data_IF_795645290092
#
_entry.id   IF_795645290092
#
_cell.length_a   1.000
_cell.length_b   1.000
_cell.length_c   1.000
_cell.angle_alpha   90.00
_cell.angle_beta   90.00
_cell.angle_gamma   90.00
#
_symmetry.space_group_name_H-M   'P 1'
#
loop_
_entity.id
_entity.type
_entity.pdbx_description
1 polymer ?
#
# COMPACT_ATOMS: atom_id res chain seq x y z
N UNK A 1 -6.54 -90.05 23.95
CA UNK A 1 -7.10 -89.06 23.46
C UNK A 1 -7.00 -87.45 23.96
N UNK A 2 -7.68 -87.83 24.77
CA UNK A 2 -7.53 -86.33 25.72
C UNK A 2 -6.32 -85.63 25.97
N UNK A 3 -5.58 -85.95 26.28
CA UNK A 3 -4.01 -85.78 26.62
C UNK A 3 -4.01 -85.10 25.40
N UNK A 4 -4.12 -85.41 24.15
CA UNK A 4 -3.65 -85.00 22.58
C UNK A 4 -4.69 -83.66 22.24
N UNK A 5 -5.97 -84.01 22.71
CA UNK A 5 -6.43 -82.52 22.73
C UNK A 5 -5.89 -81.39 23.46
N UNK A 6 -5.79 -81.53 24.79
CA UNK A 6 -5.25 -80.67 25.84
C UNK A 6 -3.99 -80.23 25.17
N UNK A 7 -3.13 -81.10 24.59
CA UNK A 7 -1.58 -80.58 23.89
C UNK A 7 -1.69 -79.97 23.09
N UNK A 8 -2.60 -79.83 22.07
CA UNK A 8 -3.16 -78.95 21.03
C UNK A 8 -3.65 -77.69 21.09
N UNK A 9 -4.43 -77.85 22.28
CA UNK A 9 -5.30 -76.48 22.84
C UNK A 9 -3.96 -75.69 23.36
N UNK A 10 -3.71 -76.07 24.04
CA UNK A 10 -1.77 -75.31 24.76
C UNK A 10 -0.70 -74.79 23.48
N UNK A 11 -1.09 -75.44 22.44
CA UNK A 11 -0.19 -75.20 21.47
C UNK A 11 -0.66 -74.25 20.40
N UNK A 12 -2.33 -74.01 20.04
CA UNK A 12 -2.86 -73.45 19.75
C UNK A 12 -3.03 -72.22 20.35
N UNK A 13 -3.52 -72.02 21.78
CA UNK A 13 -3.31 -71.08 22.52
C UNK A 13 -1.72 -70.32 22.52
N UNK A 14 -0.25 -70.98 22.61
CA UNK A 14 0.69 -70.36 22.54
C UNK A 14 0.81 -69.78 21.29
N UNK A 15 0.17 -70.28 20.02
CA UNK A 15 0.87 -69.49 18.53
C UNK A 15 0.06 -68.34 18.91
N UNK A 16 -1.13 -68.19 19.29
CA UNK A 16 -2.17 -67.36 19.37
C UNK A 16 -1.69 -65.83 20.15
N UNK A 17 -0.75 -66.56 21.22
CA UNK A 17 0.05 -64.97 22.38
C UNK A 17 0.59 -65.04 21.37
N UNK A 18 1.40 -65.35 20.53
CA UNK A 18 3.00 -65.06 19.64
C UNK A 18 2.93 -64.17 18.63
N UNK A 19 1.78 -63.96 18.40
CA UNK A 19 1.52 -63.41 16.89
C UNK A 19 0.91 -62.10 17.71
N UNK A 20 0.90 -60.53 17.18
CA UNK A 20 0.37 -59.40 17.71
C UNK A 20 1.06 -58.30 16.16
N UNK A 21 -0.39 -57.57 16.42
CA UNK A 21 0.23 -56.48 15.08
C UNK A 21 0.34 -54.89 15.73
N UNK A 22 1.07 -54.46 14.75
CA UNK A 22 1.47 -53.00 15.34
C UNK A 22 0.61 -52.18 13.66
N UNK A 23 0.28 -51.06 14.57
CA UNK A 23 -0.51 -50.21 13.70
C UNK A 23 0.66 -49.19 12.48
N UNK A 24 0.19 -48.90 11.22
CA UNK A 24 0.97 -47.68 10.75
C UNK A 24 1.22 -46.62 11.64
N UNK A 25 2.15 -46.34 11.26
CA UNK A 25 2.84 -44.50 11.62
C UNK A 25 2.79 -44.87 13.43
N UNK A 26 2.95 -46.30 13.69
CA UNK A 26 3.73 -46.66 15.60
C UNK A 26 4.58 -47.81 15.74
N UNK A 27 5.38 -47.26 16.84
CA UNK A 27 5.56 -49.02 17.17
C UNK A 27 6.08 -48.96 18.47
N UNK A 28 6.37 -50.35 18.58
CA UNK A 28 6.36 -50.86 19.96
C UNK A 28 7.99 -51.60 20.57
N UNK A 29 8.36 -51.02 21.56
CA UNK A 29 9.21 -52.08 21.66
C UNK A 29 8.84 -53.09 22.50
N UNK A 30 10.36 -54.37 22.22
CA UNK A 30 10.19 -55.36 22.84
C UNK A 30 11.16 -55.67 23.64
N UNK A 31 10.72 -55.84 25.06
CA UNK A 31 11.69 -56.50 26.12
C UNK A 31 11.62 -57.82 26.27
N UNK A 32 12.87 -58.26 26.98
CA UNK A 32 12.70 -59.73 27.34
C UNK A 32 13.43 -59.53 28.46
N UNK A 33 12.95 -59.69 29.98
CA UNK A 33 13.15 -59.75 31.20
C UNK A 33 13.57 -58.22 31.71
N UNK A 34 12.69 -57.44 30.64
CA UNK A 34 13.32 -55.93 31.62
C UNK A 34 14.38 -55.53 30.56
N UNK A 35 15.07 -56.17 29.03
CA UNK A 35 15.70 -55.89 28.39
C UNK A 35 15.74 -55.72 27.41
N UNK A 36 15.85 -54.40 26.64
CA UNK A 36 15.61 -54.13 25.14
C UNK A 36 15.99 -55.51 24.29
N UNK A 37 15.03 -56.00 23.18
CA UNK A 37 15.62 -56.89 22.30
C UNK A 37 15.31 -55.54 21.08
N UNK A 38 14.77 -55.51 20.87
CA UNK A 38 14.05 -55.38 18.89
C UNK A 38 12.94 -54.31 18.97
N UNK A 39 12.89 -53.41 18.00
CA UNK A 39 11.82 -52.60 17.95
C UNK A 39 10.82 -53.34 16.94
N UNK A 40 9.48 -53.60 17.34
CA UNK A 40 8.43 -54.20 16.25
C UNK A 40 7.96 -53.37 15.58
N UNK A 41 8.04 -52.89 14.03
CA UNK A 41 7.24 -51.98 13.20
C UNK A 41 5.93 -52.18 12.97
N UNK A 42 5.89 -51.72 12.20
CA UNK A 42 4.33 -51.24 11.71
C UNK A 42 3.97 -52.91 10.80
N UNK A 43 2.84 -53.48 10.89
CA UNK A 43 2.93 -55.25 10.31
C UNK A 43 2.15 -56.14 11.55
N UNK A 44 2.48 -57.39 10.72
CA UNK A 44 2.73 -58.72 11.83
C UNK A 44 3.45 -58.62 12.46
N UNK A 45 4.01 -58.78 13.62
CA UNK A 45 5.29 -59.07 14.65
C UNK A 45 5.06 -60.16 15.54
N UNK A 46 5.77 -61.32 16.41
CA UNK A 46 6.02 -62.17 16.48
C UNK A 46 7.11 -62.15 18.05
N UNK A 47 6.18 -62.44 18.82
CA UNK A 47 6.51 -62.00 20.41
C UNK A 47 7.02 -63.71 20.91
N UNK A 48 7.75 -64.16 22.03
CA UNK A 48 8.17 -65.44 22.41
C UNK A 48 7.07 -65.28 24.08
N UNK A 49 5.56 -65.74 23.99
CA UNK A 49 4.61 -65.39 24.96
C UNK A 49 5.42 -65.75 26.26
N UNK A 50 4.89 -65.50 27.34
CA UNK A 50 5.65 -65.76 29.34
C UNK A 50 7.15 -64.70 28.62
N UNK A 51 7.74 -64.50 27.83
CA UNK A 51 9.51 -63.91 28.40
C UNK A 51 9.35 -62.63 27.32
N UNK A 52 9.13 -62.62 26.39
CA UNK A 52 8.96 -61.45 26.14
C UNK A 52 7.64 -60.62 25.94
N UNK A 53 7.65 -58.89 26.04
CA UNK A 53 6.86 -58.27 26.57
C UNK A 53 6.76 -57.17 25.32
N UNK A 54 5.55 -56.49 24.76
CA UNK A 54 5.44 -55.95 24.08
C UNK A 54 5.07 -54.06 25.21
N UNK A 55 5.78 -53.74 24.78
CA UNK A 55 5.71 -51.70 25.11
C UNK A 55 4.56 -51.49 24.79
N UNK A 56 3.90 -50.30 25.20
CA UNK A 56 2.68 -49.44 24.50
C UNK A 56 2.86 -48.85 23.10
N UNK A 57 2.21 -49.31 22.28
CA UNK A 57 2.69 -48.30 20.98
C UNK A 57 2.79 -46.46 21.63
N UNK A 58 4.06 -46.49 20.52
CA UNK A 58 4.59 -45.05 20.47
C UNK A 58 4.13 -44.71 19.08
N UNK A 59 3.32 -43.40 18.68
CA UNK A 59 3.50 -42.90 17.86
C UNK A 59 4.46 -41.88 17.00
N UNK A 60 4.47 -42.40 15.85
CA UNK A 60 5.59 -41.47 15.40
C UNK A 60 4.60 -40.68 14.26
N UNK A 61 4.18 -40.23 14.32
CA UNK A 61 3.12 -39.15 13.52
C UNK A 61 3.89 -37.98 14.34
N UNK A 62 3.63 -36.94 13.39
CA UNK A 62 3.79 -35.20 13.70
C UNK A 62 2.99 -34.82 15.09
N UNK A 63 3.39 -34.69 15.89
CA UNK A 63 2.86 -34.03 17.12
C UNK A 63 2.95 -32.73 16.78
N UNK A 64 2.11 -31.77 17.36
CA UNK A 64 2.06 -29.91 18.03
C UNK A 64 2.60 -30.33 19.21
N UNK A 65 3.09 -29.06 19.95
CA UNK A 65 3.33 -28.60 21.48
C UNK A 65 3.36 -26.99 21.35
N UNK A 66 1.81 -26.33 22.06
CA UNK A 66 2.14 -25.23 22.01
C UNK A 66 2.74 -24.53 23.02
N UNK A 67 3.69 -23.73 23.58
CA UNK A 67 4.47 -23.25 24.57
C UNK A 67 4.24 -21.87 24.67
N UNK A 68 3.35 -21.35 25.34
CA UNK A 68 3.13 -19.79 26.29
C UNK A 68 4.55 -19.85 26.61
N UNK A 69 5.33 -18.61 26.46
CA UNK A 69 6.15 -18.64 27.56
C UNK A 69 6.17 -16.70 27.46
N UNK A 70 6.10 -16.48 28.70
CA UNK A 70 6.30 -14.85 29.10
C UNK A 70 7.61 -14.22 29.37
N UNK A 71 7.86 -13.20 28.92
CA UNK A 71 8.92 -12.77 28.95
C UNK A 71 9.22 -11.15 29.26
N UNK A 72 10.38 -10.53 28.91
CA UNK A 72 10.18 -9.27 28.65
C UNK A 72 11.24 -8.34 27.70
N UNK A 73 10.37 -7.84 26.80
CA UNK A 73 11.66 -7.07 25.82
C UNK A 73 12.27 -6.48 25.96
N UNK A 74 13.11 -5.44 25.11
CA UNK A 74 14.60 -4.28 25.77
C UNK A 74 13.70 -3.10 26.06
N UNK A 75 11.98 -2.68 25.06
CA UNK A 75 11.80 -2.05 25.89
C UNK A 75 11.15 -1.99 27.61
N UNK A 76 11.24 -2.95 27.55
CA UNK A 76 10.76 -2.87 29.34
C UNK A 76 9.28 -3.32 29.04
N UNK A 77 8.93 -3.83 27.70
CA UNK A 77 7.43 -4.72 28.28
C UNK A 77 7.56 -5.87 28.04
N UNK A 78 5.97 -6.44 28.85
CA UNK A 78 5.79 -7.90 29.00
C UNK A 78 5.47 -8.03 27.65
N UNK A 79 5.73 -9.55 27.52
CA UNK A 79 5.25 -10.26 26.68
C UNK A 79 4.78 -11.11 26.35
N UNK A 80 3.20 -11.83 26.42
CA UNK A 80 3.54 -13.73 26.04
C UNK A 80 3.24 -14.09 23.82
N UNK A 81 4.59 -14.37 24.20
CA UNK A 81 5.20 -15.73 23.01
C UNK A 81 4.51 -17.07 23.00
N UNK A 82 3.71 -16.70 22.41
CA UNK A 82 3.14 -18.75 21.99
C UNK A 82 3.95 -19.13 20.72
N UNK A 83 4.76 -19.99 21.32
CA UNK A 83 5.70 -20.90 19.80
C UNK A 83 5.31 -22.13 20.04
N UNK A 84 4.91 -22.77 18.72
CA UNK A 84 4.08 -24.33 18.05
C UNK A 84 5.24 -25.09 17.35
N UNK A 85 5.90 -25.83 18.76
CA UNK A 85 6.93 -27.09 17.83
C UNK A 85 6.02 -27.87 17.21
N UNK A 86 6.80 -28.55 15.95
CA UNK A 86 6.11 -29.51 15.12
C UNK A 86 7.11 -30.36 16.06
N UNK A 87 7.10 -31.79 15.99
CA UNK A 87 7.94 -32.52 16.72
C UNK A 87 7.38 -34.07 16.44
N UNK A 88 8.64 -35.12 15.62
CA UNK A 88 8.33 -36.57 15.20
C UNK A 88 9.25 -37.25 16.22
N UNK A 89 8.89 -38.62 16.11
CA UNK A 89 10.11 -39.80 16.57
C UNK A 89 10.69 -40.05 15.07
N UNK A 90 11.94 -39.90 15.02
CA UNK A 90 13.42 -40.31 14.30
C UNK A 90 12.88 -41.84 13.94
N UNK A 91 12.61 -42.13 12.97
CA UNK A 91 12.92 -43.59 12.27
C UNK A 91 14.27 -44.82 12.83
N UNK A 92 15.13 -43.89 13.09
CA UNK A 92 16.19 -44.51 13.11
C UNK A 92 16.82 -44.72 14.64
N UNK A 93 15.98 -43.57 15.16
CA UNK A 93 16.30 -43.49 16.66
C UNK A 93 15.27 -43.66 17.49
N UNK A 94 14.17 -44.54 17.37
CA UNK A 94 13.28 -45.61 18.07
C UNK A 94 13.76 -45.71 19.42
N UNK A 95 14.70 -46.41 19.76
CA UNK A 95 15.49 -46.57 21.04
C UNK A 95 15.79 -45.77 22.45
N UNK A 96 16.25 -44.38 21.17
CA UNK A 96 16.58 -43.52 21.61
C UNK A 96 15.29 -42.34 22.76
N UNK A 97 14.80 -42.62 22.11
CA UNK A 97 13.05 -41.25 22.08
C UNK A 97 12.31 -42.47 23.01
N UNK A 98 12.55 -43.30 22.96
CA UNK A 98 11.61 -44.58 24.07
C UNK A 98 12.71 -44.72 25.55
N UNK A 99 13.46 -44.56 25.38
CA UNK A 99 14.42 -45.21 26.93
C UNK A 99 15.46 -44.20 27.31
N UNK A 100 16.01 -43.31 26.52
CA UNK A 100 16.39 -42.45 26.89
C UNK A 100 16.06 -40.91 27.63
N UNK A 101 14.84 -40.48 27.29
CA UNK A 101 14.13 -39.19 27.35
C UNK A 101 12.42 -39.71 28.22
N UNK A 102 12.22 -39.18 29.48
CA UNK A 102 11.17 -39.43 30.20
C UNK A 102 10.02 -38.89 29.42
N UNK A 103 10.07 -37.76 29.38
CA UNK A 103 9.06 -37.06 28.79
C UNK A 103 9.36 -35.67 27.81
N UNK A 104 9.46 -36.13 26.45
CA UNK A 104 9.67 -34.71 25.47
C UNK A 104 9.18 -33.85 25.43
N UNK A 105 7.81 -33.48 26.00
CA UNK A 105 6.91 -32.50 25.99
C UNK A 105 7.25 -31.72 26.68
N UNK A 106 7.79 -31.83 28.21
CA UNK A 106 8.46 -31.14 28.84
C UNK A 106 9.94 -31.07 28.15
N UNK A 107 10.89 -31.58 28.05
CA UNK A 107 11.55 -31.02 27.38
C UNK A 107 12.17 -30.05 26.35
N UNK A 108 11.08 -29.83 25.43
CA UNK A 108 10.84 -29.08 24.72
C UNK A 108 10.20 -27.60 24.82
N UNK A 109 9.49 -28.00 25.78
CA UNK A 109 9.14 -26.84 27.07
C UNK A 109 10.14 -26.25 27.19
N UNK A 110 11.09 -26.66 28.17
CA UNK A 110 12.18 -26.70 28.43
C UNK A 110 13.30 -25.46 27.84
N UNK A 111 13.84 -26.33 26.64
CA UNK A 111 14.42 -25.86 25.53
C UNK A 111 13.96 -24.47 25.33
N UNK A 112 12.65 -24.47 24.89
CA UNK A 112 11.89 -23.36 24.17
C UNK A 112 11.90 -21.71 25.19
N UNK A 113 11.47 -22.42 26.38
CA UNK A 113 11.94 -21.41 27.24
C UNK A 113 13.19 -20.82 27.89
N UNK A 114 13.97 -21.27 27.32
CA UNK A 114 15.71 -21.02 27.33
C UNK A 114 16.11 -20.29 26.23
N UNK A 115 15.73 -20.37 25.14
CA UNK A 115 16.16 -20.20 23.69
C UNK A 115 15.01 -18.43 23.75
N UNK A 116 13.96 -18.41 24.13
CA UNK A 116 12.84 -17.49 23.98
C UNK A 116 13.33 -16.34 25.51
N UNK A 117 13.31 -16.85 25.99
CA UNK A 117 14.11 -15.81 27.56
C UNK A 117 15.33 -14.98 27.06
N UNK A 118 16.38 -15.97 26.27
CA UNK A 118 17.81 -15.37 25.49
C UNK A 118 18.01 -14.13 25.03
N UNK A 119 16.69 -14.47 23.86
CA UNK A 119 16.72 -13.50 22.56
C UNK A 119 15.45 -12.44 22.94
N UNK A 120 14.82 -12.62 23.29
CA UNK A 120 13.41 -11.68 23.07
C UNK A 120 13.56 -10.38 24.01
N UNK A 121 14.33 -10.64 24.91
CA UNK A 121 15.11 -9.31 25.84
C UNK A 121 16.47 -8.63 24.69
N UNK A 122 16.51 -8.86 23.67
CA UNK A 122 17.29 -7.86 23.22
C UNK A 122 16.51 -7.66 21.79
N UNK A 123 15.59 -7.37 21.46
CA UNK A 123 14.19 -7.40 20.63
C UNK A 123 13.66 -5.91 21.27
N UNK A 124 13.05 -4.99 20.73
CA UNK A 124 12.33 -4.14 21.03
C UNK A 124 11.00 -5.17 20.57
N UNK A 125 9.76 -4.62 21.14
CA UNK A 125 8.30 -5.09 20.95
C UNK A 125 8.36 -5.02 19.31
N UNK A 126 8.61 -3.69 18.63
CA UNK A 126 8.53 -3.36 17.51
C UNK A 126 8.85 -4.62 16.16
N UNK A 127 10.14 -4.69 16.58
CA UNK A 127 11.28 -5.80 16.09
C UNK A 127 10.80 -7.22 16.22
N UNK A 128 10.16 -7.59 17.50
CA UNK A 128 9.81 -8.26 17.89
C UNK A 128 8.71 -9.32 16.95
N UNK A 129 7.96 -8.27 16.38
CA UNK A 129 6.77 -8.66 15.56
C UNK A 129 7.29 -8.50 14.00
N UNK A 130 8.67 -7.97 13.87
CA UNK A 130 8.90 -8.26 12.90
C UNK A 130 9.69 -9.47 12.14
N UNK A 131 10.75 -9.29 13.93
CA UNK A 131 11.68 -10.47 13.62
C UNK A 131 10.79 -11.80 13.73
N UNK A 132 9.97 -12.04 14.08
CA UNK A 132 9.47 -13.52 14.68
C UNK A 132 9.90 -14.93 14.06
N UNK A 133 9.90 -14.77 12.54
CA UNK A 133 10.18 -15.50 12.45
C UNK A 133 11.95 -16.36 12.16
N UNK A 134 12.74 -14.93 12.63
CA UNK A 134 14.26 -15.72 12.43
C UNK A 134 14.12 -16.09 14.45
N UNK A 135 12.91 -15.90 15.56
CA UNK A 135 13.12 -16.32 16.37
C UNK A 135 12.75 -18.06 16.83
N UNK A 136 11.96 -18.02 15.40
CA UNK A 136 11.16 -19.75 15.51
C UNK A 136 12.15 -20.39 15.03
N UNK A 137 13.07 -20.13 13.69
CA UNK A 137 14.11 -20.47 13.42
C UNK A 137 15.58 -20.43 14.20
N UNK A 138 15.53 -20.02 15.57
CA UNK A 138 16.44 -20.10 15.84
C UNK A 138 16.14 -21.03 16.92
N UNK A 139 14.71 -21.34 17.71
CA UNK A 139 14.70 -22.23 18.25
C UNK A 139 14.49 -23.80 17.41
N UNK A 140 14.23 -23.36 16.72
CA UNK A 140 13.90 -25.14 15.48
C UNK A 140 15.03 -25.60 15.77
N UNK A 141 16.45 -24.56 15.66
CA UNK A 141 17.68 -24.95 15.33
C UNK A 141 18.09 -25.37 16.62
N UNK A 142 18.27 -24.88 17.52
CA UNK A 142 18.69 -25.37 19.14
C UNK A 142 17.66 -26.85 19.72
N UNK A 143 16.83 -26.36 19.32
CA UNK A 143 15.85 -28.12 19.79
C UNK A 143 16.40 -28.97 18.78
N UNK A 144 16.76 -29.00 17.10
CA UNK A 144 16.69 -29.97 16.42
C UNK A 144 18.36 -30.65 16.97
N UNK A 145 19.42 -29.80 17.17
CA UNK A 145 20.34 -30.40 17.96
C UNK A 145 20.40 -30.98 19.23
N UNK A 146 19.91 -30.69 20.14
CA UNK A 146 19.77 -31.38 21.15
C UNK A 146 18.47 -32.56 21.19
N UNK A 147 17.43 -32.28 20.62
CA UNK A 147 16.32 -33.23 20.49
C UNK A 147 16.33 -34.18 19.43
N UNK A 148 17.50 -34.17 18.30
CA UNK A 148 17.78 -35.33 17.79
C UNK A 148 18.91 -36.03 18.09
N UNK A 149 19.86 -36.11 19.51
CA UNK A 149 20.58 -36.76 20.30
C UNK A 149 19.55 -37.91 21.15
N UNK A 150 18.25 -37.51 21.05
CA UNK A 150 17.40 -38.33 22.00
C UNK A 150 16.41 -38.67 21.13
N UNK A 151 16.52 -38.89 19.88
CA UNK A 151 15.80 -39.65 18.69
C UNK A 151 14.18 -39.03 18.19
N UNK A 152 13.98 -37.71 18.57
CA UNK A 152 13.21 -36.55 18.47
C UNK A 152 13.25 -35.39 17.06
N UNK A 153 12.77 -35.38 15.96
CA UNK A 153 13.36 -34.52 14.87
C UNK A 153 11.93 -33.37 14.93
N UNK A 154 12.85 -31.96 14.98
CA UNK A 154 11.65 -31.25 14.94
C UNK A 154 11.48 -30.47 13.37
N UNK A 155 10.25 -30.64 13.34
CA UNK A 155 9.91 -30.44 11.63
C UNK A 155 10.02 -29.05 11.56
N UNK A 156 9.31 -28.16 12.26
CA UNK A 156 8.96 -26.55 12.20
C UNK A 156 8.88 -25.99 13.71
N UNK A 157 9.63 -24.87 13.86
CA UNK A 157 8.69 -23.72 15.13
C UNK A 157 8.36 -22.75 14.64
N UNK A 158 6.89 -22.37 15.35
CA UNK A 158 6.55 -21.10 14.98
C UNK A 158 6.23 -20.08 15.82
N UNK A 159 6.26 -19.03 15.53
CA UNK A 159 5.99 -17.94 16.76
C UNK A 159 4.27 -17.78 16.31
N UNK A 160 2.94 -18.12 17.18
CA UNK A 160 1.66 -18.41 16.76
C UNK A 160 1.25 -17.23 17.23
N UNK A 161 1.80 -16.63 18.43
CA UNK A 161 0.65 -15.68 18.86
C UNK A 161 1.88 -14.74 19.77
N UNK A 162 1.90 -13.59 19.81
CA UNK A 162 2.58 -12.20 20.27
C UNK A 162 1.23 -11.48 21.21
N UNK A 163 1.78 -11.47 22.48
CA UNK A 163 0.66 -10.74 23.23
C UNK A 163 0.80 -10.04 24.47
N UNK A 164 1.16 -8.65 23.68
CA UNK A 164 1.86 -7.88 24.79
C UNK A 164 0.66 -7.80 26.03
N UNK A 165 1.26 -6.94 27.13
CA UNK A 165 0.19 -6.33 28.36
C UNK A 165 -0.70 -5.25 28.05
N UNK A 166 -2.29 -5.48 28.07
CA UNK A 166 -3.15 -4.46 27.53
C UNK A 166 -3.25 -2.86 27.38
N UNK A 167 -2.43 -2.77 28.94
CA UNK A 167 -2.12 -1.28 28.86
C UNK A 167 -1.49 -0.68 27.77
N UNK A 168 -0.33 -1.66 26.97
CA UNK A 168 0.51 -1.38 26.49
C UNK A 168 0.17 -1.09 24.98
N UNK A 169 -1.00 -2.46 24.46
CA UNK A 169 -1.86 -2.81 23.76
C UNK A 169 -2.25 -1.82 23.37
N UNK A 170 -3.06 -1.17 24.19
CA UNK A 170 -4.31 0.21 24.24
C UNK A 170 -3.48 1.48 23.83
N UNK A 171 -2.18 1.71 24.49
CA UNK A 171 -0.94 2.54 23.57
C UNK A 171 -1.03 2.86 22.61
N UNK A 172 -0.03 1.68 22.22
CA UNK A 172 0.26 1.27 20.93
C UNK A 172 -0.87 1.92 19.85
N UNK A 173 -2.15 1.38 20.10
CA UNK A 173 -3.43 1.73 19.41
C UNK A 173 -3.94 2.96 19.10
N UNK A 174 -3.68 3.84 20.08
CA UNK A 174 -3.64 5.15 20.23
C UNK A 174 -2.57 5.91 19.60
N UNK A 175 -1.19 5.28 19.29
CA UNK A 175 -0.36 6.16 19.06
C UNK A 175 -0.09 5.70 17.30
N UNK A 176 -0.76 4.42 16.70
CA UNK A 176 -0.70 3.94 15.29
C UNK A 176 -2.20 5.04 14.29
N UNK A 177 -3.17 4.97 15.83
CA UNK A 177 -4.50 5.88 15.48
C UNK A 177 -3.79 7.54 14.87
N UNK A 178 -3.15 8.21 16.27
CA UNK A 178 -2.82 9.13 15.69
C UNK A 178 -1.74 9.71 14.73
N UNK A 179 -0.93 8.45 14.49
CA UNK A 179 0.47 8.80 13.26
C UNK A 179 -1.07 8.64 11.79
N UNK A 180 -2.09 7.66 12.09
CA UNK A 180 -2.66 7.10 10.43
C UNK A 180 -3.68 8.68 10.40
N UNK A 181 -3.84 9.01 11.47
CA UNK A 181 -4.64 10.53 11.42
C UNK A 181 -3.71 11.55 10.79
N UNK A 182 -2.70 11.77 11.40
CA UNK A 182 -1.28 12.68 10.91
C UNK A 182 -1.18 12.04 9.19
N UNK A 183 -0.69 11.32 8.66
CA UNK A 183 -0.97 10.69 7.33
C UNK A 183 -1.73 10.96 6.64
N UNK A 184 -3.14 10.64 7.11
CA UNK A 184 -4.72 11.33 6.01
C UNK A 184 -4.67 12.68 6.17
N UNK A 185 -4.34 13.37 7.18
CA UNK A 185 -4.64 14.78 7.11
C UNK A 185 -3.01 15.47 6.28
N UNK A 186 -2.11 15.20 5.87
CA UNK A 186 -0.92 15.01 5.53
C UNK A 186 -1.34 15.14 3.68
N UNK A 187 -1.86 14.15 3.94
CA UNK A 187 -2.27 13.73 2.34
C UNK A 187 -3.31 14.56 1.67
N UNK A 188 -4.56 14.46 2.54
CA UNK A 188 -5.09 15.67 2.38
C UNK A 188 -5.30 17.14 2.13
N UNK A 189 -4.14 17.35 2.48
CA UNK A 189 -3.48 18.80 2.44
C UNK A 189 -2.78 18.88 1.33
N UNK A 190 -2.07 17.60 0.59
CA UNK A 190 -1.44 17.45 -0.44
C UNK A 190 -2.48 17.40 -1.58
N UNK A 191 -3.65 16.74 -1.32
CA UNK A 191 -4.43 16.61 -2.67
C UNK A 191 -5.23 18.21 -2.82
N UNK A 192 -5.57 18.55 -2.05
CA UNK A 192 -6.32 19.59 -2.04
C UNK A 192 -5.32 20.79 -2.47
N UNK A 193 -4.02 20.92 -2.37
CA UNK A 193 -2.60 21.55 -3.38
C UNK A 193 -2.98 21.21 -3.96
N UNK A 194 -2.63 20.29 -4.52
CA UNK A 194 -2.81 19.64 -6.26
C UNK A 194 -4.08 20.30 -7.08
N UNK A 195 -5.21 20.08 -6.07
CA UNK A 195 -6.49 20.43 -6.66
C UNK A 195 -6.63 21.98 -7.44
N UNK A 196 -5.93 23.19 -6.14
CA UNK A 196 -6.34 24.29 -6.34
C UNK A 196 -4.65 24.26 -7.28
N UNK A 197 -3.41 24.13 -7.07
CA UNK A 197 -2.51 24.23 -8.31
C UNK A 197 -3.29 24.12 -9.40
N UNK A 198 -3.87 22.60 -10.11
CA UNK A 198 -5.02 22.58 -11.41
C UNK A 198 -5.63 23.42 -11.24
N UNK A 199 -6.85 23.67 -10.80
CA UNK A 199 -7.53 24.46 -10.63
C UNK A 199 -7.00 26.11 -11.44
N UNK A 200 -6.48 26.57 -10.54
CA UNK A 200 -5.58 27.63 -11.08
C UNK A 200 -4.81 27.56 -12.78
N UNK A 201 -4.06 26.97 -12.81
CA UNK A 201 -3.11 26.30 -13.75
C UNK A 201 -4.65 26.19 -15.33
N UNK A 202 -5.01 25.56 -15.17
CA UNK A 202 -6.65 25.73 -15.94
C UNK A 202 -7.10 26.69 -16.24
N UNK A 203 -7.80 27.95 -15.15
CA UNK A 203 -7.96 29.20 -15.16
C UNK A 203 -6.76 29.63 -16.20
N UNK A 204 -6.01 29.89 -15.69
CA UNK A 204 -4.67 30.37 -16.62
C UNK A 204 -4.82 30.10 -17.81
N UNK A 205 -5.21 28.46 -18.14
CA UNK A 205 -4.98 28.13 -19.96
C UNK A 205 -6.38 28.67 -20.89
N UNK A 206 -7.22 28.53 -19.81
CA UNK A 206 -8.66 28.85 -20.85
C UNK A 206 -8.49 30.26 -20.77
N UNK A 207 -8.24 31.26 -19.71
CA UNK A 207 -7.87 32.73 -19.99
C UNK A 207 -7.12 32.61 -21.10
N UNK A 208 -6.10 32.52 -21.17
CA UNK A 208 -5.21 32.42 -22.32
C UNK A 208 -5.59 32.11 -23.75
N UNK A 209 -6.16 30.73 -23.90
CA UNK A 209 -6.97 30.27 -24.89
C UNK A 209 -8.16 31.42 -25.37
N UNK A 210 -9.25 31.47 -24.59
CA UNK A 210 -9.94 32.53 -25.07
C UNK A 210 -9.25 34.48 -25.08
N UNK A 211 -8.51 34.77 -24.65
CA UNK A 211 -7.47 35.89 -25.36
C UNK A 211 -6.96 35.61 -27.19
N UNK A 212 -6.54 34.53 -26.80
CA UNK A 212 -5.60 34.09 -28.25
C UNK A 212 -7.08 34.02 -29.47
N UNK A 213 -8.34 32.70 -29.09
CA UNK A 213 -9.30 33.40 -29.53
C UNK A 213 -10.13 34.49 -30.00
N UNK A 214 -10.26 35.74 -28.95
CA UNK A 214 -10.63 37.17 -29.24
C UNK A 214 -9.48 37.49 -30.07
N UNK A 215 -8.35 37.45 -30.12
CA UNK A 215 -7.50 37.90 -31.10
C UNK A 215 -7.42 37.36 -32.61
N UNK A 216 -7.71 36.06 -32.54
CA UNK A 216 -8.37 35.54 -33.93
C UNK A 216 -9.56 35.58 -34.74
N UNK A 217 -10.34 36.15 -33.51
CA UNK A 217 -11.68 36.49 -34.05
C UNK A 217 -11.56 38.01 -34.51
N UNK A 218 -10.98 38.72 -34.11
CA UNK A 218 -10.42 40.29 -34.61
C UNK A 218 -10.12 40.45 -35.79
N UNK A 219 -8.71 39.23 -35.99
CA UNK A 219 -7.79 39.61 -36.90
C UNK A 219 -8.84 39.07 -38.37
N UNK A 220 -9.54 38.09 -38.30
CA UNK A 220 -10.26 37.55 -39.10
C UNK A 220 -11.82 38.71 -39.49
N UNK A 221 -11.94 39.57 -38.39
CA UNK A 221 -12.61 40.48 -38.90
C UNK A 221 -11.85 41.55 -39.35
N UNK A 222 -10.81 41.56 -39.38
CA UNK A 222 -9.95 42.74 -39.82
C UNK A 222 -10.02 42.27 -41.53
N UNK A 223 -9.34 41.22 -41.76
CA UNK A 223 -8.90 40.91 -42.64
C UNK A 223 -9.75 40.30 -43.97
N UNK A 224 -11.63 39.88 -43.10
CA UNK A 224 -12.84 39.84 -43.84
C UNK A 224 -12.82 41.53 -44.48
N UNK A 225 -13.21 42.55 -43.81
CA UNK A 225 -13.41 43.97 -43.80
C UNK A 225 -12.00 44.03 -45.17
N UNK A 226 -11.13 44.47 -44.53
CA UNK A 226 -10.21 44.77 -46.17
C UNK A 226 -10.28 43.57 -47.05
N UNK A 227 -10.64 42.59 -47.15
CA UNK A 227 -11.33 42.25 -48.04
C UNK A 227 -12.57 42.36 -49.31
N UNK A 228 -13.77 43.05 -48.29
CA UNK A 228 -14.91 43.77 -48.19
C UNK A 228 -14.66 45.23 -49.00
N UNK A 229 -13.60 45.71 -48.37
CA UNK A 229 -13.11 47.01 -48.69
C UNK A 229 -12.48 47.05 -50.19
N UNK A 230 -11.42 46.13 -50.27
CA UNK A 230 -11.02 45.85 -51.73
C UNK A 230 -11.78 45.42 -52.92
N UNK A 231 -12.81 44.68 -52.71
CA UNK A 231 -13.78 44.30 -53.75
C UNK A 231 -14.89 45.52 -54.10
N UNK A 232 -14.96 46.14 -52.99
CA UNK A 232 -16.01 47.75 -52.97
C UNK A 232 -15.52 48.44 -53.99
N UNK A 233 -13.88 48.94 -53.80
CA UNK A 233 -13.31 49.51 -54.36
C UNK A 233 -13.20 49.32 -55.91
N UNK A 234 -13.19 48.05 -56.22
CA UNK A 234 -12.84 47.41 -57.81
C UNK A 234 -14.31 47.15 -58.61
N UNK A 235 -15.35 47.70 -57.74
CA UNK A 235 -17.01 47.88 -57.74
C UNK A 235 -17.25 48.82 -58.81
N UNK A 236 -16.66 50.18 -57.38
CA UNK A 236 -17.46 51.55 -58.12
C UNK A 236 -16.12 52.32 -58.31
N UNK A 237 -15.89 52.66 -59.43
CA UNK A 237 -15.41 53.83 -59.78
C UNK A 237 -15.40 54.97 -59.44
N UNK A 238 -14.78 55.76 -58.30
CA UNK A 238 -15.17 57.19 -58.15
C UNK A 238 -15.12 57.71 -56.48
N UNK A 239 -15.05 56.57 -55.74
CA UNK A 239 -15.27 56.77 -54.16
C UNK A 239 -13.63 56.49 -53.13
N UNK A 240 -13.96 57.43 -52.47
CA UNK A 240 -12.69 57.41 -51.68
C UNK A 240 -12.81 56.27 -50.68
N UNK A 241 -11.15 55.97 -50.25
CA UNK A 241 -11.37 54.68 -49.53
C UNK A 241 -11.47 54.71 -48.29
N UNK A 242 -11.96 56.09 -47.82
CA UNK A 242 -12.43 57.06 -46.51
C UNK A 242 -14.08 56.95 -46.60
N UNK A 243 -14.67 56.73 -47.30
CA UNK A 243 -15.95 56.41 -47.64
C UNK A 243 -16.66 55.19 -47.61
N UNK A 244 -15.62 54.49 -48.13
CA UNK A 244 -15.93 52.96 -47.92
C UNK A 244 -15.81 52.31 -46.50
N UNK A 245 -14.84 53.43 -45.72
CA UNK A 245 -14.65 52.66 -44.72
C UNK A 245 -16.00 52.94 -43.73
N UNK A 246 -16.37 54.33 -43.61
CA UNK A 246 -17.45 55.16 -43.32
C UNK A 246 -18.72 54.06 -43.07
N UNK A 247 -18.99 53.74 -44.56
CA UNK A 247 -20.06 53.10 -44.94
C UNK A 247 -19.70 51.69 -43.89
N UNK A 248 -18.78 50.79 -44.36
CA UNK A 248 -18.65 49.55 -43.20
C UNK A 248 -18.71 49.89 -41.84
N UNK A 249 -17.80 50.82 -41.31
CA UNK A 249 -17.98 51.50 -40.03
C UNK A 249 -19.98 51.23 -39.70
N UNK A 250 -20.78 52.17 -40.62
CA UNK A 250 -21.84 52.31 -40.33
C UNK A 250 -22.62 51.00 -39.86
N UNK A 251 -22.18 50.15 -41.27
CA UNK A 251 -22.79 48.63 -41.37
C UNK A 251 -22.61 48.09 -39.93
N UNK A 252 -21.56 47.91 -39.49
CA UNK A 252 -20.59 46.87 -38.61
C UNK A 252 -21.43 47.78 -36.81
N UNK A 253 -22.12 49.32 -36.78
CA UNK A 253 -22.55 49.56 -35.94
C UNK A 253 -23.81 49.13 -35.73
N UNK A 254 -24.62 49.30 -37.11
CA UNK A 254 -26.19 48.19 -37.24
C UNK A 254 -26.32 46.81 -36.41
N UNK A 255 -25.35 46.82 -36.99
CA UNK A 255 -25.04 44.72 -36.67
C UNK A 255 -25.01 44.73 -34.76
N UNK A 256 -23.67 45.26 -34.40
CA UNK A 256 -23.76 45.35 -33.18
C UNK A 256 -25.31 45.54 -32.11
N UNK A 257 -25.64 47.11 -32.68
CA UNK A 257 -26.74 47.14 -32.00
C UNK A 257 -28.17 45.99 -32.37
N UNK A 258 -27.88 45.40 -33.63
CA UNK A 258 -28.72 43.88 -33.68
C UNK A 258 -28.78 43.03 -33.09
N UNK A 259 -27.41 42.90 -32.61
CA UNK A 259 -27.01 41.76 -31.76
C UNK A 259 -26.90 41.95 -29.81
N UNK A 260 -27.15 43.56 -29.90
CA UNK A 260 -27.65 43.66 -28.34
C UNK A 260 -28.80 43.81 -28.22
N UNK A 261 -29.87 43.87 -29.03
CA UNK A 261 -31.41 43.76 -29.01
C UNK A 261 -31.48 42.50 -29.23
N UNK A 262 -30.89 41.48 -29.75
CA UNK A 262 -30.88 40.15 -29.54
C UNK A 262 -31.03 39.38 -28.53
N UNK A 263 -29.46 39.78 -27.92
CA UNK A 263 -29.29 39.31 -26.57
C UNK A 263 -29.98 39.41 -25.42
N UNK A 264 -30.69 40.78 -24.90
CA UNK A 264 -30.95 41.67 -24.25
C UNK A 264 -32.46 41.18 -23.38
N UNK A 265 -32.74 40.71 -22.71
CA UNK A 265 -34.53 40.83 -22.26
C UNK A 265 -34.31 42.27 -21.71
N UNK A 266 -35.72 42.92 -22.20
CA UNK A 266 -36.23 43.82 -22.02
C UNK A 266 -34.98 45.59 -21.42
N UNK A 267 -34.05 46.14 -22.75
CA UNK A 267 -33.96 46.95 -22.71
C UNK A 267 -33.99 48.07 -23.83
N UNK A 268 -34.78 48.73 -23.82
CA UNK A 268 -35.30 49.83 -24.31
C UNK A 268 -33.99 50.87 -25.06
N UNK A 269 -33.47 50.95 -26.19
CA UNK A 269 -31.98 51.11 -26.60
C UNK A 269 -32.81 52.55 -27.38
N UNK A 270 -32.87 53.48 -26.58
CA UNK A 270 -32.81 55.29 -27.49
C UNK A 270 -31.91 55.97 -28.27
N UNK A 271 -32.23 55.97 -28.99
CA UNK A 271 -31.10 56.04 -30.42
C UNK A 271 -31.51 57.67 -31.04
N UNK A 272 -30.69 58.80 -31.28
CA UNK A 272 -31.08 60.10 -31.63
C UNK A 272 -31.32 60.01 -32.54
N UNK A 273 -32.47 60.46 -33.06
CA UNK A 273 -32.70 60.27 -35.01
C UNK A 273 -32.27 61.47 -35.31
N UNK A 274 -31.22 62.47 -35.23
CA UNK A 274 -31.12 63.22 -36.08
C UNK A 274 -29.98 63.51 -37.25
N UNK A 275 -30.02 63.61 -38.14
CA UNK A 275 -29.19 63.30 -39.15
C UNK A 275 -27.70 64.53 -39.05
N UNK A 276 -27.76 65.24 -38.22
CA UNK A 276 -26.75 65.72 -37.66
C UNK A 276 -25.94 64.99 -36.74
N UNK A 277 -26.50 64.09 -36.32
CA UNK A 277 -25.64 63.17 -34.28
C UNK A 277 -24.76 62.44 -35.27
N UNK A 278 -25.00 61.64 -36.67
CA UNK A 278 -23.77 61.06 -36.91
C UNK A 278 -22.63 61.27 -37.68
N UNK A 279 -22.55 62.86 -37.86
CA UNK A 279 -21.30 63.21 -38.31
C UNK A 279 -20.46 63.70 -37.00
N UNK A 280 -21.28 64.47 -35.85
CA UNK A 280 -20.60 64.37 -34.35
C UNK A 280 -19.93 63.23 -33.91
N UNK A 281 -20.92 61.95 -34.68
CA UNK A 281 -20.25 60.51 -33.42
C UNK A 281 -19.08 60.21 -34.27
N UNK A 282 -18.78 60.13 -35.67
CA UNK A 282 -17.37 59.99 -36.60
C UNK A 282 -16.66 61.30 -36.03
N UNK A 283 -16.76 62.28 -35.28
CA UNK A 283 -15.74 63.38 -35.23
C UNK A 283 -15.06 62.94 -33.53
N UNK A 284 -16.27 62.36 -32.75
CA UNK A 284 -15.62 61.95 -31.62
C UNK A 284 -15.28 60.86 -30.98
N UNK A 285 -15.59 59.49 -32.31
CA UNK A 285 -14.52 59.03 -32.69
C UNK A 285 -13.13 58.79 -32.91
N UNK A 286 -13.17 59.67 -33.83
CA UNK A 286 -11.26 60.14 -34.66
C UNK A 286 -10.62 60.86 -33.18
N UNK A 287 -11.44 61.58 -32.58
CA UNK A 287 -10.94 62.60 -31.54
C UNK A 287 -10.45 61.53 -30.39
N UNK A 288 -11.34 60.30 -29.97
CA UNK A 288 -11.29 59.17 -29.12
C UNK A 288 -9.95 58.59 -29.64
N UNK A 289 -9.58 58.32 -30.73
CA UNK A 289 -8.77 57.39 -31.86
C UNK A 289 -7.38 58.28 -31.09
N UNK A 290 -7.43 59.38 -31.57
CA UNK A 290 -6.37 60.42 -31.62
C UNK A 290 -5.73 60.40 -30.41
N UNK A 291 -6.57 60.85 -29.39
CA UNK A 291 -5.75 60.84 -27.66
C UNK A 291 -5.79 59.45 -27.45
N UNK A 292 -6.40 58.18 -28.20
CA UNK A 292 -5.84 56.70 -27.44
C UNK A 292 -4.22 56.69 -27.85
N UNK A 293 -4.01 57.00 -29.40
CA UNK A 293 -2.25 57.47 -30.25
C UNK A 293 -1.64 57.76 -28.88
N UNK A 294 -2.27 59.07 -28.51
CA UNK A 294 -1.27 59.78 -27.87
C UNK A 294 -0.92 59.08 -26.08
N UNK A 295 -1.59 58.57 -25.22
CA UNK A 295 -2.02 57.91 -24.04
C UNK A 295 -0.79 56.92 -24.17
N UNK A 296 -0.18 55.68 -25.42
CA UNK A 296 0.13 54.77 -25.72
C UNK A 296 1.45 55.80 -26.58
N UNK A 297 1.67 56.73 -27.23
CA UNK A 297 3.28 57.26 -27.42
C UNK A 297 3.71 57.62 -25.67
N UNK A 298 2.74 58.05 -25.08
CA UNK A 298 3.68 58.53 -23.65
C UNK A 298 4.46 57.48 -22.97
N UNK A 299 3.52 56.38 -22.84
CA UNK A 299 3.79 55.04 -21.95
C UNK A 299 5.57 54.54 -22.46
N UNK A 300 5.81 54.31 -23.38
CA UNK A 300 6.88 54.37 -23.76
C UNK A 300 8.31 55.21 -23.64
N UNK A 301 7.99 56.17 -23.32
CA UNK A 301 9.03 57.12 -22.64
C UNK A 301 9.35 56.87 -21.42
N UNK A 302 8.40 56.50 -20.70
CA UNK A 302 8.42 56.26 -18.93
C UNK A 302 9.40 55.05 -18.83
N UNK A 303 8.99 54.11 -19.64
CA UNK A 303 9.45 52.84 -19.72
C UNK A 303 11.37 52.89 -19.96
N UNK A 304 11.60 53.79 -20.76
CA UNK A 304 12.92 53.82 -21.17
C UNK A 304 13.96 54.72 -20.32
N UNK A 305 13.13 55.60 -19.23
CA UNK A 305 13.94 56.21 -17.99
C UNK A 305 13.84 55.58 -16.90
N UNK A 306 13.20 54.57 -16.50
CA UNK A 306 13.30 53.62 -15.49
C UNK A 306 14.07 52.74 -15.96
N UNK A 307 14.76 51.85 -16.76
CA UNK A 307 15.96 51.04 -17.29
C UNK A 307 17.36 51.88 -17.11
N UNK A 308 17.25 53.01 -17.01
CA UNK A 308 18.42 53.41 -16.92
C UNK A 308 19.12 53.87 -15.72
N UNK A 309 18.01 54.29 -14.84
CA UNK A 309 18.53 54.53 -13.42
C UNK A 309 19.11 52.99 -12.52
N UNK A 310 18.81 51.65 -13.00
CA UNK A 310 19.19 50.23 -12.30
C UNK A 310 20.17 49.53 -12.48
N UNK A 311 20.76 51.22 -13.34
CA UNK A 311 22.33 49.75 -14.08
C UNK A 311 23.47 50.87 -13.35
N UNK A 312 23.60 51.16 -11.73
CA UNK A 312 24.75 51.88 -11.13
C UNK A 312 24.92 50.95 -10.20
N UNK A 313 26.60 50.54 -10.69
CA UNK A 313 26.92 49.53 -9.38
C UNK A 313 27.05 50.00 -8.06
N UNK A 314 27.08 50.05 -6.92
CA UNK A 314 27.51 50.62 -5.51
C UNK A 314 28.92 50.00 -5.20
N UNK A 315 29.63 51.13 -5.22
CA UNK A 315 30.90 50.94 -4.49
C UNK A 315 30.95 51.43 -3.39
N UNK A 316 31.56 50.44 -2.73
CA UNK A 316 32.12 50.74 -1.63
C UNK A 316 31.84 51.94 0.06
N UNK A 317 31.21 51.69 1.10
CA UNK A 317 32.37 51.25 2.25
C UNK A 317 31.75 50.63 3.07
#
# INVERSE_FOLDING_TARGET
>A
MEALLILLGIIVFLIFNTIFTVKQQTFKSIERFGKFVRIANPGINIKIPFIEKASRPQSMRIRQLDVPVETKTEDNVFVSVSISVQYRILDEKQFDAFYRLDNAERQITAYVFDVVRARVPKLSLDDLFEKKDEIADAVKAELDDIMGQFGYGIVKALVTDLDPDQKVKSAMNEINEAQRLRVAASERGEADKILIVKEAEAQATSNALRGKGIADERKAIIDGLKASIDDFQKSITGTGPMEVMNLVLLTQYFDSLKSIASTGNNSSIFIPHSPGSLSDFSAQMRDALLQAGQVTGNKNKDLKTTKTQQNQPKQDS
#
